data_IF_906342665284
#
_entry.id   IF_906342665284
#
_cell.length_a   1.000
_cell.length_b   1.000
_cell.length_c   1.000
_cell.angle_alpha   90.00
_cell.angle_beta   90.00
_cell.angle_gamma   90.00
#
_symmetry.space_group_name_H-M   'P 1'
#
loop_
_entity.id
_entity.type
_entity.pdbx_description
1 polymer ?
#
# COMPACT_ATOMS: atom_id res chain seq x y z
N UNK A 1 28.16 16.63 -8.41
CA UNK A 1 28.84 15.71 -7.52
C UNK A 1 28.00 16.73 -6.35
N UNK A 2 28.31 17.80 -5.37
CA UNK A 2 27.64 18.28 -4.62
C UNK A 2 26.21 18.16 -4.32
N UNK A 3 25.38 18.25 -5.82
CA UNK A 3 24.04 18.57 -5.20
C UNK A 3 23.40 16.89 -5.63
N UNK A 4 24.20 16.08 -5.82
CA UNK A 4 23.58 14.52 -5.44
C UNK A 4 23.68 14.02 -4.38
N UNK A 5 24.81 14.19 -3.55
CA UNK A 5 25.06 14.15 -2.41
C UNK A 5 24.18 14.98 -1.13
N UNK A 6 24.00 16.06 -1.68
CA UNK A 6 22.98 16.83 -1.42
C UNK A 6 21.09 16.22 -1.02
N UNK A 7 20.93 15.51 -2.42
CA UNK A 7 20.08 15.12 -2.68
C UNK A 7 20.15 13.29 -2.10
N UNK A 8 20.79 13.00 -2.35
CA UNK A 8 21.12 11.76 -1.37
C UNK A 8 21.16 11.82 0.03
N UNK A 9 21.57 12.81 0.80
CA UNK A 9 21.63 12.88 2.12
C UNK A 9 20.05 13.80 2.47
N UNK A 10 19.38 14.30 1.92
CA UNK A 10 18.29 14.62 1.85
C UNK A 10 17.18 13.13 1.87
N UNK A 11 17.65 12.60 1.04
CA UNK A 11 16.64 11.09 1.36
C UNK A 11 16.82 10.22 2.29
N UNK A 12 18.09 10.20 2.73
CA UNK A 12 18.65 9.51 4.05
C UNK A 12 18.17 10.16 5.32
N UNK A 13 17.80 11.57 5.06
CA UNK A 13 17.45 12.67 6.04
C UNK A 13 15.88 12.26 6.66
N UNK A 14 15.18 12.01 5.19
CA UNK A 14 13.73 11.99 5.17
C UNK A 14 13.17 10.39 5.51
N UNK A 15 14.46 9.35 5.65
CA UNK A 15 14.05 8.02 5.87
C UNK A 15 14.16 8.07 7.27
N UNK A 16 13.29 7.52 7.53
CA UNK A 16 12.61 7.52 8.97
C UNK A 16 13.87 6.58 9.72
N UNK A 17 14.85 7.41 10.64
CA UNK A 17 15.68 6.48 11.54
C UNK A 17 15.55 5.29 12.23
N UNK A 18 13.47 5.02 12.48
CA UNK A 18 13.57 4.13 12.56
C UNK A 18 12.82 2.76 12.03
N UNK A 19 13.46 2.84 10.88
CA UNK A 19 13.48 1.84 9.72
C UNK A 19 11.98 1.60 9.27
N UNK A 20 10.87 2.71 9.52
CA UNK A 20 9.94 3.02 8.89
C UNK A 20 9.58 3.46 7.48
N UNK A 21 8.90 2.54 6.74
CA UNK A 21 8.66 3.16 4.89
C UNK A 21 8.61 4.30 4.46
N UNK A 22 8.56 4.27 3.91
CA UNK A 22 8.68 5.93 2.46
C UNK A 22 7.48 6.11 2.16
N UNK A 23 6.67 4.77 1.68
CA UNK A 23 5.49 4.87 0.91
C UNK A 23 5.15 3.24 1.28
N UNK A 24 3.64 2.69 1.74
CA UNK A 24 2.84 2.09 1.66
C UNK A 24 1.69 1.99 0.82
N UNK A 25 1.59 0.98 -0.10
CA UNK A 25 0.91 0.80 -1.24
C UNK A 25 0.09 -0.39 -0.39
N UNK A 26 -1.35 -0.09 -0.32
CA UNK A 26 -2.66 -1.02 0.23
C UNK A 26 -3.52 -1.50 -0.82
N UNK A 27 -3.66 -2.75 -1.41
CA UNK A 27 -4.56 -2.84 -2.21
C UNK A 27 -5.55 -3.49 -1.82
N UNK A 28 -7.08 -2.98 -1.83
CA UNK A 28 -8.12 -3.59 -1.25
C UNK A 28 -8.79 -4.23 -2.38
N UNK A 29 -9.44 -5.24 -1.15
CA UNK A 29 -10.67 -6.23 -2.09
C UNK A 29 -11.52 -7.07 -0.89
N UNK A 30 -12.35 -8.39 -1.60
CA UNK A 30 -12.63 -9.08 -0.87
C UNK A 30 -11.77 -10.60 -0.63
N UNK A 31 -11.51 -11.18 0.33
CA UNK A 31 -10.91 -11.72 0.36
C UNK A 31 -11.52 -13.31 0.15
N UNK A 32 -10.68 -14.29 -0.53
CA UNK A 32 -11.39 -15.16 -0.44
C UNK A 32 -11.84 -15.92 -2.36
N UNK A 33 -11.81 -16.48 -2.52
CA UNK A 33 -12.17 -17.36 -4.13
C UNK A 33 -13.87 -16.96 -4.47
N UNK A 34 -14.52 -16.78 -3.52
CA UNK A 34 -15.50 -16.50 -4.06
C UNK A 34 -15.65 -15.06 -4.67
N UNK A 35 -14.62 -14.20 -4.20
CA UNK A 35 -14.49 -12.82 -5.01
C UNK A 35 -13.23 -12.29 -5.88
N UNK A 36 -13.14 -13.65 -5.77
CA UNK A 36 -12.09 -13.79 -6.87
C UNK A 36 -12.58 -13.01 -8.59
N UNK A 37 -11.66 -11.87 -9.18
CA UNK A 37 -11.86 -11.62 -10.13
C UNK A 37 -13.59 -11.20 -10.53
N UNK A 38 -13.91 -10.41 -9.19
CA UNK A 38 -14.80 -9.32 -8.97
C UNK A 38 -14.66 -8.20 -9.06
N UNK A 39 -15.33 -6.85 -9.56
CA UNK A 39 -14.94 -5.49 -9.58
C UNK A 39 -14.17 -5.24 -8.20
N UNK A 40 -14.65 -5.84 -6.95
CA UNK A 40 -14.34 -5.49 -5.58
C UNK A 40 -13.02 -5.92 -5.49
N UNK A 41 -12.25 -6.66 -5.95
CA UNK A 41 -10.90 -7.31 -5.71
C UNK A 41 -9.80 -6.49 -6.73
N UNK A 42 -10.56 -5.31 -7.69
CA UNK A 42 -9.50 -4.71 -8.88
C UNK A 42 -8.66 -4.55 -7.87
N UNK A 43 -8.73 -3.95 -6.54
CA UNK A 43 -7.39 -3.49 -5.91
C UNK A 43 -6.25 -4.25 -5.53
N UNK A 44 -6.69 -5.94 -5.32
CA UNK A 44 -6.17 -7.13 -5.03
C UNK A 44 -5.12 -7.30 -5.88
N UNK A 45 -6.11 -7.42 -7.68
CA UNK A 45 -5.63 -7.95 -8.45
C UNK A 45 -4.30 -6.87 -9.09
N UNK A 46 -4.75 -5.45 -8.73
CA UNK A 46 -3.61 -4.51 -9.45
C UNK A 46 -2.52 -4.79 -7.86
N UNK A 47 -2.57 -4.75 -6.89
CA UNK A 47 -1.67 -5.27 -6.25
C UNK A 47 -0.76 -6.41 -6.40
N UNK A 48 -1.41 -7.22 -6.47
CA UNK A 48 -0.50 -8.74 -6.78
C UNK A 48 -0.26 -8.58 -8.39
N UNK A 49 -0.19 -7.72 -9.22
CA UNK A 49 0.22 -7.82 -10.82
C UNK A 49 1.51 -6.76 -10.40
N UNK A 50 1.46 -5.70 -9.68
CA UNK A 50 2.86 -4.46 -9.20
C UNK A 50 3.85 -5.71 -8.32
N UNK A 51 2.80 -6.38 -7.56
CA UNK A 51 4.25 -7.09 -6.75
C UNK A 51 5.36 -8.05 -7.52
N UNK A 52 4.21 -8.71 -8.55
CA UNK A 52 4.85 -9.41 -9.50
C UNK A 52 6.07 -8.88 -10.35
N UNK A 53 5.85 -7.66 -11.22
CA UNK A 53 6.56 -7.25 -11.67
C UNK A 53 7.43 -6.61 -11.00
N UNK A 54 7.45 -5.92 -10.22
CA UNK A 54 8.22 -5.97 -8.78
C UNK A 54 9.21 -7.04 -8.13
N UNK A 55 8.91 -8.38 -8.18
CA UNK A 55 9.83 -9.37 -8.01
C UNK A 55 9.55 -9.03 -6.10
N UNK A 56 8.55 -8.52 -6.01
CA UNK A 56 7.94 -8.77 -4.76
C UNK A 56 6.88 -9.93 -4.19
N UNK A 57 7.49 -10.58 -3.10
CA UNK A 57 6.64 -11.89 -2.57
C UNK A 57 5.41 -11.46 -0.92
N UNK A 58 4.37 -11.36 -1.29
CA UNK A 58 3.73 -10.97 -0.42
C UNK A 58 3.65 -12.61 0.74
N UNK A 59 3.80 -11.95 1.58
CA UNK A 59 3.68 -13.20 2.66
C UNK A 59 2.88 -12.66 4.04
N UNK A 60 2.33 -13.35 4.39
CA UNK A 60 1.37 -13.73 5.88
C UNK A 60 1.92 -12.67 6.62
N UNK A 61 1.08 -11.51 7.24
CA UNK A 61 1.53 -10.94 8.78
C UNK A 61 0.64 -10.56 9.22
N UNK A 62 0.79 -11.40 10.40
CA UNK A 62 -0.48 -11.10 11.69
C UNK A 62 -0.40 -9.74 12.15
N UNK A 63 0.51 -8.67 12.30
CA UNK A 63 0.47 -7.59 12.40
C UNK A 63 -0.60 -6.53 11.97
N UNK A 64 -0.11 -6.72 10.76
CA UNK A 64 -1.38 -6.33 9.88
C UNK A 64 -2.32 -6.47 9.27
N UNK A 65 -2.53 -7.96 9.68
CA UNK A 65 -3.76 -9.09 9.33
C UNK A 65 -3.75 -9.02 7.94
N UNK A 66 -2.90 -9.61 7.62
CA UNK A 66 -2.90 -9.47 5.60
C UNK A 66 -1.61 -10.32 5.24
N UNK A 67 -1.38 -10.10 3.54
CA UNK A 67 -0.20 -10.51 3.19
C UNK A 67 0.88 -9.21 2.88
N UNK A 68 2.10 -8.97 3.41
CA UNK A 68 3.08 -8.17 3.15
C UNK A 68 4.05 -8.08 2.89
N UNK A 69 4.91 -7.13 1.72
CA UNK A 69 5.96 -7.45 1.34
C UNK A 69 6.89 -5.96 0.62
N UNK A 70 7.76 -6.34 1.30
CA UNK A 70 8.74 -4.66 1.40
C UNK A 70 9.50 -4.98 -0.65
N UNK A 71 9.88 -3.38 -0.75
CA UNK A 71 11.31 -4.07 -1.60
C UNK A 71 11.75 -1.98 -1.82
N UNK A 72 12.85 -1.99 -1.97
CA UNK A 72 13.66 -0.80 -2.40
C UNK A 72 13.65 -0.02 -3.71
N UNK A 73 12.97 0.87 -4.15
CA UNK A 73 13.33 1.22 -5.24
C UNK A 73 14.04 2.99 -5.05
N UNK A 74 14.76 3.04 -5.63
CA UNK A 74 15.31 4.42 -6.18
C UNK A 74 15.86 4.94 -4.75
N UNK A 75 16.15 4.24 -3.50
CA UNK A 75 16.31 4.51 -2.15
C UNK A 75 14.81 4.58 -0.99
N UNK A 76 13.88 4.18 -1.61
CA UNK A 76 12.43 4.13 -0.87
C UNK A 76 12.42 3.02 -1.10
N UNK A 77 11.81 2.88 0.78
CA UNK A 77 11.67 1.77 1.05
C UNK A 77 9.56 1.33 1.12
N UNK A 78 9.92 0.79 0.25
CA UNK A 78 8.24 0.67 -0.26
C UNK A 78 7.80 -0.88 0.35
N UNK A 79 6.23 -0.62 1.16
CA UNK A 79 5.44 -1.55 1.68
C UNK A 79 4.15 -2.12 0.82
N UNK A 80 3.74 -2.99 0.62
CA UNK A 80 2.88 -3.60 -0.13
C UNK A 80 1.78 -4.55 0.81
N UNK A 81 0.51 -4.21 1.11
CA UNK A 81 -0.44 -5.01 1.79
C UNK A 81 -1.54 -5.09 1.01
N UNK A 82 -1.95 -6.58 1.29
CA UNK A 82 -2.96 -7.48 0.74
C UNK A 82 -3.73 -7.57 2.26
N UNK A 83 -4.91 -6.74 2.35
CA UNK A 83 -5.64 -7.29 3.60
C UNK A 83 -6.39 -8.23 3.67
N UNK A 84 -6.50 -8.87 4.41
CA UNK A 84 -7.07 -10.20 5.03
C UNK A 84 -9.01 -9.66 5.12
N UNK A 85 -9.22 -8.43 5.65
CA UNK A 85 -10.31 -7.95 5.91
C UNK A 85 -11.03 -7.54 4.82
N UNK A 86 -12.40 -7.85 5.12
CA UNK A 86 -13.49 -6.72 3.65
C UNK A 86 -12.83 -5.72 3.52
N UNK A 87 -13.46 -5.08 2.50
CA UNK A 87 -13.73 -4.53 1.79
C UNK A 87 -13.99 -2.74 2.41
N UNK A 88 -14.68 -3.34 3.27
CA UNK A 88 -15.46 -2.23 4.14
C UNK A 88 -15.06 -2.41 5.51
N UNK A 89 -14.02 -2.81 6.03
CA UNK A 89 -12.86 -2.95 7.00
C UNK A 89 -11.71 -2.40 7.14
N UNK A 90 -11.04 -1.62 5.21
CA UNK A 90 -10.13 -1.14 5.22
C UNK A 90 -9.75 -0.22 6.10
N UNK A 91 -10.37 0.37 6.56
CA UNK A 91 -9.71 1.72 7.93
C UNK A 91 -9.32 0.82 8.53
N UNK A 92 -9.37 -0.33 9.26
CA UNK A 92 -8.63 -1.19 10.19
C UNK A 92 -7.14 -1.56 10.02
N UNK A 93 -7.17 -1.48 8.13
CA UNK A 93 -5.73 -1.77 7.78
C UNK A 93 -4.68 -0.87 7.66
N UNK A 94 -5.34 0.19 7.34
CA UNK A 94 -4.76 1.75 6.91
C UNK A 94 -4.25 1.87 8.85
N UNK A 95 -5.12 1.94 9.63
CA UNK A 95 -4.64 2.08 10.91
C UNK A 95 -3.57 1.37 11.77
N UNK A 96 -3.70 0.00 11.09
CA UNK A 96 -2.37 -0.96 11.26
C UNK A 96 -0.86 -0.26 10.59
N UNK A 97 -0.91 -0.22 9.69
CA UNK A 97 0.11 0.26 8.77
C UNK A 97 0.58 1.68 9.33
N UNK A 98 -0.22 2.71 9.78
CA UNK A 98 -0.32 3.71 10.12
C UNK A 98 0.94 3.68 11.55
N UNK A 99 0.08 2.54 12.38
CA UNK A 99 1.16 2.12 13.62
C UNK A 99 2.48 1.86 13.60
N UNK A 100 2.65 0.67 13.09
CA UNK A 100 3.65 -0.23 12.31
C UNK A 100 4.67 0.56 11.72
N UNK A 101 4.24 0.89 10.56
CA UNK A 101 4.99 1.07 9.59
C UNK A 101 5.38 2.44 8.32
N UNK A 102 4.60 3.28 9.39
CA UNK A 102 4.33 4.58 8.32
C UNK A 102 4.57 5.79 9.46
N UNK A 103 4.95 6.63 9.18
CA UNK A 103 4.93 7.60 10.12
C UNK A 103 3.58 8.64 9.91
N UNK A 104 3.54 8.84 8.62
CA UNK A 104 2.54 10.16 8.07
C UNK A 104 0.90 9.15 7.66
N UNK A 105 -0.38 9.15 7.50
CA UNK A 105 -0.94 8.64 6.59
C UNK A 105 -1.05 9.28 5.26
N UNK A 106 -0.26 10.30 5.26
CA UNK A 106 0.31 10.44 3.69
C UNK A 106 1.10 9.57 3.11
N UNK A 107 1.78 9.21 3.64
CA UNK A 107 2.55 7.57 2.98
C UNK A 107 2.33 6.57 2.67
N UNK A 108 0.24 6.45 2.70
CA UNK A 108 -0.41 5.52 2.82
C UNK A 108 -0.94 6.01 1.46
N UNK A 109 -0.87 4.45 0.02
CA UNK A 109 -1.40 4.86 -1.14
C UNK A 109 -2.65 3.69 -0.67
N UNK A 110 -4.05 4.14 -1.03
CA UNK A 110 -4.83 3.19 -1.09
C UNK A 110 -5.23 2.89 -3.06
N UNK A 111 -4.92 1.42 -3.22
CA UNK A 111 -5.82 1.49 -4.74
C UNK A 111 -6.68 0.11 -4.19
N UNK A 112 -8.12 0.94 -4.72
CA UNK A 112 -9.33 -0.22 -4.85
C UNK A 112 -10.50 0.20 -6.04
N UNK A 113 -11.46 -0.38 -5.86
CA UNK A 113 -11.98 0.23 -7.73
C UNK A 113 -13.33 0.81 -6.91
N UNK A 114 -13.56 1.59 -7.90
CA UNK A 114 -14.46 2.86 -7.38
C UNK A 114 -15.77 2.29 -8.79
N UNK A 115 -17.13 2.15 -7.83
CA UNK A 115 -18.50 1.62 -9.10
C UNK A 115 -18.25 2.76 -10.15
N UNK A 116 -18.03 3.73 -9.31
CA UNK A 116 -18.53 5.05 -10.57
C UNK A 116 -17.61 5.33 -11.35
N UNK A 117 -16.43 4.48 -11.46
CA UNK A 117 -15.41 4.13 -12.59
C UNK A 117 -15.81 3.13 -13.36
N UNK A 118 -14.95 3.51 -14.98
CA UNK A 118 -15.50 2.59 -15.69
C UNK A 118 -14.63 1.28 -15.72
N UNK A 119 -15.33 0.29 -15.88
CA UNK A 119 -14.71 -0.73 -15.79
C UNK A 119 -13.07 -1.07 -16.07
N UNK A 120 -12.04 -1.35 -15.68
CA UNK A 120 -10.24 -1.40 -15.70
C UNK A 120 -9.54 -0.10 -15.07
N UNK A 121 -10.73 0.84 -14.84
CA UNK A 121 -9.79 2.36 -14.33
C UNK A 121 -9.68 1.83 -13.04
N UNK A 122 -8.63 2.44 -12.39
CA UNK A 122 -8.19 2.21 -10.72
C UNK A 122 -8.12 3.11 -10.21
N UNK A 123 -8.96 3.47 -9.56
CA UNK A 123 -8.63 4.89 -7.95
C UNK A 123 -7.57 4.61 -6.64
N UNK A 124 -6.68 5.36 -7.21
CA UNK A 124 -5.73 5.61 -6.09
C UNK A 124 -5.94 7.27 -5.09
N UNK A 125 -5.95 7.43 -3.94
CA UNK A 125 -5.80 8.07 -3.20
C UNK A 125 -4.59 7.96 -1.90
N UNK A 126 -4.27 9.10 -1.75
CA UNK A 126 -3.79 9.77 -0.46
C UNK A 126 -4.15 9.47 0.35
N UNK A 127 -4.61 8.75 1.79
CA UNK A 127 -5.27 8.40 2.31
C UNK A 127 -5.00 9.79 3.61
N UNK A 128 -6.03 10.61 3.78
CA UNK A 128 -6.22 11.71 5.49
C UNK A 128 -7.50 10.89 5.93
N UNK A 129 -7.62 11.39 7.16
CA UNK A 129 -8.33 11.46 8.11
C UNK A 129 -9.53 12.29 7.27
N UNK A 130 -10.89 11.74 7.68
CA UNK A 130 -11.59 10.28 7.42
C UNK A 130 -11.78 10.03 6.32
N UNK A 131 -11.24 10.23 5.08
CA UNK A 131 -11.70 9.88 3.84
C UNK A 131 -10.79 8.55 3.60
N UNK A 132 -11.10 7.52 3.53
CA UNK A 132 -10.83 6.33 2.66
C UNK A 132 -11.53 6.15 1.64
N UNK A 133 -12.99 6.53 1.78
CA UNK A 133 -13.36 5.97 0.76
C UNK A 133 -14.03 6.92 -0.53
N UNK A 134 -14.13 6.19 -1.04
CA UNK A 134 -14.82 6.82 -1.68
C UNK A 134 -15.84 5.88 -2.43
#
# INVERSE_FOLDING_TARGET
MRNLLKKLAQIILRKNPNNLLDLCIIGLGNPGDKHSKTRHNAGYDYLEKLCNDLGVVLTPNKKLDGHYGETVINDLKIGFLKPNEYINNSGKSVLLVKKYHVKNLSDILVIHDDMDLEPGAVSYTHLTLPTISR
#
